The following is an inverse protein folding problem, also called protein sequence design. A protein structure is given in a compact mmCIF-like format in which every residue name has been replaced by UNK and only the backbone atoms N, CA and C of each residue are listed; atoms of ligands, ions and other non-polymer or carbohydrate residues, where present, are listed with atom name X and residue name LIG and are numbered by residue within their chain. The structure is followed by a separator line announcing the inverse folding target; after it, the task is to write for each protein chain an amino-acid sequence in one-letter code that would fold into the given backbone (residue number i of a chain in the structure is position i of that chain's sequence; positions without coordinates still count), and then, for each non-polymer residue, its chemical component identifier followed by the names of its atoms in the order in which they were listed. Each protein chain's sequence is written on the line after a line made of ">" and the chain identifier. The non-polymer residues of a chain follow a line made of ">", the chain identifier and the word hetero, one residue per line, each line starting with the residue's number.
data_IF_551014577854
#
_entry.id   IF_551014577854
#
_cell.length_a   1.000
_cell.length_b   1.000
_cell.length_c   1.000
_cell.angle_alpha   90.00
_cell.angle_beta   90.00
_cell.angle_gamma   90.00
#
_symmetry.space_group_name_H-M   'P 1'
#
loop_
_entity.id
_entity.type
_entity.pdbx_description
1 polymer ?
#
# COMPACT_ATOMS: atom_id res chain seq x y z
N UNK A 1 16.52 -9.59 -1.08
CA UNK A 1 15.51 -10.18 -1.50
C UNK A 1 15.03 -9.19 -2.60
N UNK A 2 15.64 -8.66 -3.69
CA UNK A 2 15.21 -7.82 -4.39
C UNK A 2 14.14 -8.09 -4.88
N UNK A 3 12.70 -6.97 -4.49
CA UNK A 3 11.48 -7.02 -5.63
C UNK A 3 11.63 -6.04 -6.47
N UNK A 4 10.83 -6.12 -7.75
CA UNK A 4 11.17 -5.84 -8.75
C UNK A 4 9.83 -4.91 -9.08
N UNK A 5 8.98 -4.93 -8.14
CA UNK A 5 7.57 -4.11 -7.80
C UNK A 5 7.09 -4.11 -6.91
N UNK A 6 5.27 -3.08 -6.71
CA UNK A 6 4.96 -3.47 -5.66
C UNK A 6 4.30 -4.66 -5.34
N UNK A 7 3.96 -5.06 -6.21
CA UNK A 7 3.26 -6.32 -6.07
C UNK A 7 4.04 -7.53 -5.61
N UNK A 8 5.23 -7.85 -6.43
CA UNK A 8 6.25 -8.65 -5.91
C UNK A 8 6.95 -8.54 -4.35
N UNK A 9 6.95 -7.16 -3.66
CA UNK A 9 7.04 -6.93 -2.45
C UNK A 9 6.27 -7.61 -1.99
N UNK A 10 5.09 -7.38 -1.84
CA UNK A 10 3.78 -8.07 -1.47
C UNK A 10 3.93 -9.53 -1.18
N UNK A 11 3.78 -9.74 -2.72
CA UNK A 11 3.89 -11.46 -2.51
C UNK A 11 5.13 -12.03 -2.13
N UNK A 12 6.07 -11.53 -1.80
CA UNK A 12 7.41 -11.86 -1.20
C UNK A 12 7.09 -11.85 0.47
N UNK A 13 6.53 -10.71 1.13
CA UNK A 13 6.22 -10.91 2.24
C UNK A 13 4.95 -11.57 2.93
N UNK A 14 4.03 -12.01 1.95
CA UNK A 14 2.84 -12.91 2.05
C UNK A 14 3.74 -14.68 1.90
N UNK A 15 4.71 -14.62 1.32
CA UNK A 15 5.18 -15.85 1.13
C UNK A 15 6.47 -16.43 2.48
N UNK A 16 6.53 -15.57 2.62
CA UNK A 16 7.97 -15.85 4.19
C UNK A 16 7.13 -15.97 5.30
N UNK A 17 5.55 -16.07 5.27
CA UNK A 17 4.51 -16.90 6.78
C UNK A 17 4.99 -15.78 7.81
N UNK A 18 4.41 -16.83 8.76
CA UNK A 18 4.02 -15.89 10.08
C UNK A 18 3.17 -14.84 9.91
N UNK A 19 3.91 -13.73 10.85
CA UNK A 19 3.06 -12.07 11.06
C UNK A 19 2.98 -11.91 9.63
N UNK A 20 2.34 -12.09 8.38
CA UNK A 20 2.53 -11.51 7.21
C UNK A 20 1.41 -10.36 6.89
N UNK A 21 1.04 -10.28 7.80
CA UNK A 21 0.04 -8.17 7.32
C UNK A 21 1.04 -7.60 8.22
N UNK A 22 1.60 -7.84 9.11
CA UNK A 22 2.42 -7.11 9.76
C UNK A 22 4.10 -6.79 8.72
N UNK A 23 4.26 -7.63 8.30
CA UNK A 23 5.30 -8.18 7.41
C UNK A 23 4.69 -7.25 5.87
N UNK A 24 3.74 -6.98 5.58
CA UNK A 24 3.02 -6.85 4.16
C UNK A 24 2.74 -5.28 4.31
N UNK A 25 2.62 -4.89 5.50
CA UNK A 25 2.32 -3.30 5.75
C UNK A 25 3.65 -2.34 5.84
N UNK A 26 4.58 -2.95 6.45
CA UNK A 26 6.17 -2.80 6.23
C UNK A 26 6.52 -2.80 4.54
N UNK A 27 6.50 -4.02 4.34
CA UNK A 27 7.25 -3.70 3.42
C UNK A 27 6.59 -3.23 1.92
N UNK A 28 4.75 -3.13 1.92
CA UNK A 28 4.04 -2.26 1.16
C UNK A 28 4.41 -0.82 1.03
N UNK A 29 4.03 0.21 2.45
CA UNK A 29 4.82 1.24 2.77
C UNK A 29 5.93 1.78 1.73
N UNK A 30 7.37 0.92 2.34
CA UNK A 30 8.33 1.20 1.70
C UNK A 30 8.39 1.09 -0.33
N UNK A 31 7.67 0.05 -0.59
CA UNK A 31 7.59 -0.60 -1.99
C UNK A 31 6.41 0.33 -2.85
N UNK A 32 5.70 1.15 -2.14
CA UNK A 32 4.67 2.60 -2.77
C UNK A 32 5.87 3.69 -3.18
N UNK A 33 6.81 3.73 -1.75
CA UNK A 33 7.22 5.29 -2.13
C UNK A 33 8.11 5.15 -3.23
N UNK A 34 8.84 3.54 -4.05
CA UNK A 34 9.94 2.90 -4.46
C UNK A 34 9.36 2.76 -6.13
N UNK A 35 7.87 2.42 -6.39
CA UNK A 35 7.39 1.94 -7.50
C UNK A 35 6.32 2.07 -7.73
N UNK A 36 5.55 3.04 -6.59
CA UNK A 36 4.31 3.27 -7.20
C UNK A 36 3.33 1.64 -6.68
N UNK A 37 1.81 2.13 -6.52
CA UNK A 37 1.10 0.84 -6.03
C UNK A 37 0.34 0.88 -8.08
N UNK A 38 0.07 -0.05 -8.04
CA UNK A 38 -0.75 -0.57 -9.23
C UNK A 38 -2.15 -0.30 -9.11
N UNK A 39 -3.08 0.44 -10.20
CA UNK A 39 -4.29 0.98 -9.84
C UNK A 39 -5.47 0.15 -9.39
N UNK A 40 -5.03 -0.94 -9.99
CA UNK A 40 -6.00 -2.26 -9.97
C UNK A 40 -5.89 -2.84 -8.63
N UNK A 41 -4.88 -2.98 -7.95
CA UNK A 41 -4.25 -3.02 -6.24
C UNK A 41 -4.91 -2.29 -5.51
N UNK A 42 -4.87 -1.05 -5.57
CA UNK A 42 -5.28 0.08 -5.07
C UNK A 42 -6.92 0.07 -4.63
N UNK A 43 -7.12 -0.14 -5.87
CA UNK A 43 -8.40 0.05 -5.75
C UNK A 43 -9.46 -1.02 -5.41
N UNK A 44 -8.73 -1.98 -5.46
CA UNK A 44 -9.58 -3.54 -4.74
C UNK A 44 -9.10 -3.38 -3.50
N UNK A 45 -7.98 -2.99 -3.51
CA UNK A 45 -7.23 -2.57 -1.42
C UNK A 45 -8.46 -1.65 -1.09
N UNK A 46 -9.33 -0.80 -1.57
CA UNK A 46 -9.39 0.38 -1.29
C UNK A 46 -11.01 -0.10 -1.51
N UNK A 47 -11.32 -0.50 -2.22
CA UNK A 47 -13.00 -1.33 -1.76
C UNK A 47 -13.25 -1.88 -0.45
N UNK A 48 -12.67 -2.62 0.30
CA UNK A 48 -12.70 -2.97 1.24
C UNK A 48 -12.62 -1.96 2.92
N UNK A 49 -12.70 -1.03 2.38
CA UNK A 49 -12.61 0.35 3.14
C UNK A 49 -14.27 0.68 3.55
N UNK A 50 -14.72 0.54 4.70
CA UNK A 50 -15.45 1.41 5.47
C UNK A 50 -15.87 2.94 5.08
N UNK A 51 -16.76 3.82 5.38
CA UNK A 51 -16.85 5.05 4.96
C UNK A 51 -16.11 5.78 5.89
N UNK A 52 -15.86 5.50 6.74
CA UNK A 52 -15.00 5.99 7.36
C UNK A 52 -13.30 5.55 7.67
N UNK A 53 -13.04 4.93 7.78
CA UNK A 53 -11.84 4.29 6.70
C UNK A 53 -11.28 5.25 5.33
N UNK A 54 -11.99 5.02 4.79
CA UNK A 54 -11.88 5.82 3.02
C UNK A 54 -11.69 7.31 3.11
N UNK A 55 -12.93 7.78 4.46
CA UNK A 55 -12.44 9.08 4.47
C UNK A 55 -11.41 9.97 4.99
N UNK A 56 -10.44 9.33 6.07
CA UNK A 56 -9.64 9.20 6.16
C UNK A 56 -8.44 9.04 5.23
N UNK A 57 -8.25 7.79 4.58
CA UNK A 57 -7.29 7.89 3.40
C UNK A 57 -7.58 9.35 2.32
N UNK A 58 -8.63 9.49 2.23
CA UNK A 58 -8.80 10.71 1.27
C UNK A 58 -8.49 12.04 2.24
N UNK A 59 -8.61 12.29 2.99
CA UNK A 59 -8.41 13.54 3.78
C UNK A 59 -6.41 13.24 3.82
N UNK A 60 -5.63 11.93 3.91
CA UNK A 60 -4.44 12.09 3.91
C UNK A 60 -3.69 12.48 2.41
N UNK A 61 -4.41 12.09 1.31
CA UNK A 61 -4.02 12.21 0.01
C UNK A 61 -4.46 13.16 -0.68
N UNK A 62 -5.53 14.13 0.26
CA UNK A 62 -5.41 15.63 -0.37
C UNK A 62 -4.17 16.71 0.58
N UNK A 63 -3.71 16.10 1.72
CA UNK A 63 -2.96 16.72 2.95
C UNK A 63 -1.49 16.34 1.94
N UNK A 64 -1.43 14.88 1.10
CA UNK A 64 -0.07 15.43 0.69
C UNK A 64 -0.04 16.73 -0.20
N UNK A 65 -1.18 16.07 -1.48
CA UNK A 65 -0.59 16.94 -2.75
C UNK A 65 -0.49 18.63 -2.73
N UNK A 66 -1.11 19.13 -1.42
CA UNK A 66 -1.05 20.32 -0.96
C UNK A 66 0.22 20.55 -0.04
N UNK A 67 1.28 19.60 -0.05
CA UNK A 67 2.61 19.96 0.87
C UNK A 67 3.43 19.60 -1.17
N UNK A 68 3.06 19.06 -1.55
CA UNK A 68 4.02 18.73 -2.42
C UNK A 68 4.12 19.67 -3.55
N UNK A 69 3.30 20.43 -3.47
CA UNK A 69 2.90 22.05 -4.06
C UNK A 69 4.18 22.97 -3.75
#
# INVERSE_FOLDING_TARGET
>A
MESTSFEDAIRNAVSLGGDSDTLAAIAGAIAEAHYGIPEVIKNRALSYFDERQLSVYEEWILFIKTKNE
#
